data_IF_858217993560
#
_entry.id   IF_858217993560
#
_cell.length_a   1.000
_cell.length_b   1.000
_cell.length_c   1.000
_cell.angle_alpha   90.00
_cell.angle_beta   90.00
_cell.angle_gamma   90.00
#
_symmetry.space_group_name_H-M   'P 1'
#
loop_
_entity.id
_entity.type
_entity.pdbx_description
1 polymer ?
#
# COMPACT_ATOMS: atom_id res chain seq x y z
N UNK A 1 -9.67 0.64 -9.64
CA UNK A 1 -8.59 0.48 -9.73
C UNK A 1 -7.42 1.62 -9.38
N UNK A 2 -7.90 2.95 -9.81
CA UNK A 2 -6.74 3.84 -9.35
C UNK A 2 -6.98 4.59 -7.71
N UNK A 3 -7.74 4.08 -7.10
CA UNK A 3 -7.88 4.67 -5.70
C UNK A 3 -6.76 3.44 -4.81
N UNK A 4 -6.69 2.14 -5.20
CA UNK A 4 -5.66 1.10 -4.51
C UNK A 4 -4.13 1.23 -5.13
N UNK A 5 -4.47 1.81 -6.36
CA UNK A 5 -3.02 1.54 -7.24
C UNK A 5 -2.02 2.98 -6.33
N UNK A 6 -2.82 4.08 -6.17
CA UNK A 6 -2.61 5.41 -5.14
C UNK A 6 -2.55 5.00 -4.08
N UNK A 7 -3.22 3.95 -3.19
CA UNK A 7 -2.99 3.62 -1.98
C UNK A 7 -1.47 2.79 -1.78
N UNK A 8 -0.85 2.09 -2.62
CA UNK A 8 0.00 1.24 -3.16
C UNK A 8 1.33 2.04 -2.86
N UNK A 9 1.27 2.92 -4.20
CA UNK A 9 2.36 3.81 -4.72
C UNK A 9 2.39 5.18 -2.88
N UNK A 10 1.65 5.30 -2.50
CA UNK A 10 1.76 6.08 -1.21
C UNK A 10 1.85 4.98 -0.35
N UNK A 11 1.79 3.95 0.42
CA UNK A 11 2.45 2.63 1.22
C UNK A 11 3.90 2.44 0.58
N UNK A 12 4.25 2.84 -0.80
CA UNK A 12 5.28 2.21 -1.15
C UNK A 12 6.50 3.43 -0.73
N UNK A 13 5.92 4.78 -0.89
CA UNK A 13 6.92 5.58 -0.72
C UNK A 13 6.82 6.23 -2.44
N UNK A 14 6.71 8.02 -2.69
CA UNK A 14 6.14 8.46 -3.60
C UNK A 14 6.81 8.93 -4.66
N UNK A 15 8.55 8.57 -4.22
CA UNK A 15 10.05 9.13 -4.88
C UNK A 15 10.39 8.01 -5.39
N UNK A 16 9.72 6.68 -4.84
CA UNK A 16 10.75 5.23 -5.03
C UNK A 16 10.00 4.28 -5.91
N UNK A 17 10.63 3.55 -7.21
CA UNK A 17 10.22 2.77 -8.21
C UNK A 17 9.97 1.77 -7.25
N UNK A 18 11.21 1.05 -6.65
CA UNK A 18 11.45 -0.18 -5.57
C UNK A 18 10.68 -0.06 -4.79
N UNK A 19 10.31 0.56 -4.03
CA UNK A 19 8.84 0.90 -2.78
C UNK A 19 7.86 0.89 -3.43
N UNK A 20 7.19 1.46 -4.72
CA UNK A 20 6.28 1.19 -5.23
C UNK A 20 5.70 -0.28 -5.62
N UNK A 21 6.53 -0.69 -6.26
CA UNK A 21 6.52 -1.87 -6.63
C UNK A 21 6.07 -3.06 -5.15
N UNK A 22 6.86 -2.90 -3.81
CA UNK A 22 6.57 -3.92 -3.12
C UNK A 22 5.68 -3.05 -1.81
N UNK A 23 5.16 -1.96 -2.23
CA UNK A 23 3.90 -1.78 -1.88
C UNK A 23 2.77 -2.16 -2.38
N UNK A 24 2.49 -2.16 -3.80
CA UNK A 24 1.74 -2.87 -4.79
C UNK A 24 1.83 -4.03 -4.57
N UNK A 25 2.60 -4.74 -3.86
CA UNK A 25 2.78 -6.72 -4.11
C UNK A 25 2.17 -6.66 -2.59
N UNK A 26 2.66 -6.05 -1.19
CA UNK A 26 1.45 -5.60 -0.11
C UNK A 26 -0.31 -5.73 -0.02
N UNK A 27 -0.21 -4.62 -0.77
CA UNK A 27 -1.70 -4.04 -0.79
C UNK A 27 -2.40 -5.03 -1.45
N UNK A 28 -1.92 -5.47 -2.87
CA UNK A 28 -2.12 -6.57 -3.91
C UNK A 28 -2.45 -8.19 -2.41
N UNK A 29 -1.79 -8.47 -2.24
CA UNK A 29 -2.12 -9.65 -1.52
C UNK A 29 -2.98 -9.48 -0.29
N UNK A 30 -2.67 -8.14 0.35
CA UNK A 30 -3.54 -7.51 1.51
C UNK A 30 -5.17 -7.18 1.25
N UNK A 31 -5.47 -7.31 -0.21
CA UNK A 31 -6.53 -6.71 -0.70
C UNK A 31 -7.14 -8.04 -0.92
N UNK A 32 -6.38 -9.50 -1.56
CA UNK A 32 -6.82 -10.80 -2.11
C UNK A 32 -7.41 -11.73 -0.73
N UNK A 33 -6.67 -11.28 0.90
CA UNK A 33 -6.73 -12.19 1.69
C UNK A 33 -8.30 -11.56 2.32
N UNK A 34 -8.30 -9.93 2.24
CA UNK A 34 -9.50 -9.40 2.66
C UNK A 34 -10.63 -9.93 2.02
N UNK A 35 -10.62 -10.25 0.82
CA UNK A 35 -11.62 -10.41 -0.22
C UNK A 35 -12.69 -11.87 0.54
N UNK A 36 -11.43 -12.91 0.88
CA UNK A 36 -11.64 -13.82 1.13
C UNK A 36 -12.46 -13.82 2.94
N UNK A 37 -12.03 -12.65 3.40
CA UNK A 37 -12.75 -12.56 5.09
C UNK A 37 -13.86 -11.38 5.42
N UNK A 38 -14.00 -10.78 4.07
CA UNK A 38 -14.91 -9.95 4.43
C UNK A 38 -16.15 -9.82 3.34
N UNK A 39 -15.25 -10.09 2.17
CA UNK A 39 -16.09 -10.26 0.80
C UNK A 39 -16.18 -8.96 -0.15
N UNK A 40 -16.52 -9.21 -0.90
CA UNK A 40 -16.16 -8.14 -2.36
C UNK A 40 -16.25 -6.84 -2.31
N UNK A 41 -17.71 -6.49 -1.70
CA UNK A 41 -18.43 -5.37 -1.70
C UNK A 41 -17.50 -4.46 -0.69
N UNK A 42 -16.62 -4.93 0.38
CA UNK A 42 -15.86 -4.20 1.26
C UNK A 42 -14.26 -3.76 0.68
N UNK A 43 -14.30 -4.36 -0.53
CA UNK A 43 -12.26 -4.44 -1.28
C UNK A 43 -12.06 -2.73 -1.06
N UNK A 44 -12.92 -1.50 -1.32
CA UNK A 44 -12.35 -0.51 -0.80
C UNK A 44 -12.05 -0.09 0.33
N UNK A 45 -12.50 -0.25 0.90
CA UNK A 45 -12.48 0.08 2.29
C UNK A 45 -11.69 -0.52 2.69
N UNK A 46 -11.44 -1.70 2.83
CA UNK A 46 -10.23 -2.67 3.26
C UNK A 46 -8.93 -1.77 2.75
N UNK A 47 -8.89 -1.39 1.54
CA UNK A 47 -7.73 -0.57 0.91
C UNK A 47 -7.20 0.39 1.36
N UNK A 48 -8.35 1.17 1.94
CA UNK A 48 -7.89 2.42 2.62
C UNK A 48 -7.93 1.69 4.51
N UNK A 49 -8.21 1.02 4.62
CA UNK A 49 -8.36 0.86 6.50
C UNK A 49 -6.02 0.34 6.41
N UNK A 50 -6.02 -0.39 5.64
CA UNK A 50 -4.78 -1.02 5.47
C UNK A 50 -3.53 0.06 5.24
N UNK A 51 -4.53 1.32 4.13
CA UNK A 51 -3.10 2.22 4.22
C UNK A 51 -3.31 3.18 5.47
N UNK A 52 -4.21 3.32 5.94
CA UNK A 52 -4.52 3.88 7.23
C UNK A 52 -3.68 3.14 8.69
N UNK A 53 -3.70 1.77 8.75
CA UNK A 53 -2.59 1.48 9.45
C UNK A 53 -1.35 1.29 9.03
N UNK A 54 -0.75 1.32 7.99
CA UNK A 54 0.22 0.97 7.69
C UNK A 54 0.97 2.93 7.95
N UNK A 55 0.00 3.58 7.46
CA UNK A 55 0.46 4.87 7.71
C UNK A 55 0.44 5.23 9.58
N UNK A 56 -0.08 4.50 10.44
CA UNK A 56 -0.25 4.52 12.08
C UNK A 56 1.19 3.86 12.47
N UNK A 57 1.70 2.76 11.66
CA UNK A 57 2.54 1.98 12.00
C UNK A 57 3.93 2.15 11.28
N UNK A 58 3.77 2.86 9.92
CA UNK A 58 5.37 3.65 9.43
C UNK A 58 4.57 4.76 8.56
N UNK A 59 4.44 5.73 9.09
CA UNK A 59 4.36 7.58 8.26
C UNK A 59 5.26 7.58 7.35
N UNK A 60 6.10 7.14 7.18
CA UNK A 60 7.33 7.48 5.94
C UNK A 60 7.09 6.25 5.02
N UNK A 61 6.13 5.54 5.24
CA UNK A 61 6.18 4.33 3.78
C UNK A 61 7.11 3.43 3.91
N UNK A 62 7.36 2.26 3.47
CA UNK A 62 8.24 1.13 3.55
C UNK A 62 9.56 1.75 3.48
N UNK A 63 9.61 2.77 2.06
CA UNK A 63 11.07 3.10 2.40
C UNK A 63 11.52 4.52 1.84
N UNK A 64 11.11 5.42 2.86
CA UNK A 64 11.00 6.75 2.74
C UNK A 64 12.51 7.28 3.39
N UNK A 65 13.51 6.34 3.06
CA UNK A 65 15.30 7.13 2.78
C UNK A 65 16.02 6.31 1.79
N UNK A 66 15.78 5.69 0.92
CA UNK A 66 16.97 5.76 -0.09
C UNK A 66 17.10 6.43 -1.38
N UNK A 67 17.19 7.54 -0.93
CA UNK A 67 17.90 8.27 -1.19
C UNK A 67 19.63 7.75 -1.47
N UNK A 68 19.71 6.87 -2.21
CA UNK A 68 21.10 7.05 -2.79
C UNK A 68 21.61 7.96 -4.25
N UNK A 69 21.23 8.84 -3.44
CA UNK A 69 22.27 9.71 -4.71
C UNK A 69 23.73 9.46 -4.40
N UNK A 70 23.74 8.46 -5.64
CA UNK A 70 25.41 8.74 -6.67
C UNK A 70 25.20 8.16 -7.84
#
# INVERSE_FOLDING_TARGET
LLLPAFAAMILGGIGSPGGAVAGALLMGVGQEVSIAWVGPSYKIAVSFLVLFVVLMLRPAGLFGRMDKVR
#
